data_IF_419727911314
#
_entry.id   IF_419727911314
#
_cell.length_a   1.000
_cell.length_b   1.000
_cell.length_c   1.000
_cell.angle_alpha   90.00
_cell.angle_beta   90.00
_cell.angle_gamma   90.00
#
_symmetry.space_group_name_H-M   'P 1'
#
loop_
_entity.id
_entity.type
_entity.pdbx_description
1 polymer ?
#
# COMPACT_ATOMS: atom_id res chain seq x y z
N UNK A 1 -10.71 -29.15 -66.93
CA UNK A 1 -10.05 -29.58 -66.53
C UNK A 1 -10.21 -30.99 -65.63
N UNK A 2 -9.40 -31.94 -66.15
CA UNK A 2 -9.16 -33.85 -65.46
C UNK A 2 -9.62 -33.79 -63.90
N UNK A 3 -10.31 -34.19 -63.38
CA UNK A 3 -10.30 -34.55 -61.76
C UNK A 3 -9.01 -34.78 -61.22
N UNK A 4 -8.06 -35.22 -61.58
CA UNK A 4 -7.02 -35.74 -61.05
C UNK A 4 -6.18 -34.19 -60.39
N UNK A 5 -5.87 -33.60 -61.89
CA UNK A 5 -5.31 -32.30 -61.58
C UNK A 5 -5.60 -31.27 -60.46
N UNK A 6 -7.30 -31.09 -60.60
CA UNK A 6 -7.86 -30.86 -59.29
C UNK A 6 -7.52 -31.38 -57.75
N UNK A 7 -7.45 -32.41 -58.00
CA UNK A 7 -6.72 -33.25 -56.56
C UNK A 7 -5.32 -32.94 -56.25
N UNK A 8 -4.23 -32.76 -57.44
CA UNK A 8 -2.99 -32.38 -56.73
C UNK A 8 -3.03 -31.00 -56.93
N UNK A 9 -3.49 -30.02 -57.28
CA UNK A 9 -3.69 -28.25 -56.51
C UNK A 9 -4.42 -28.61 -55.44
N UNK A 10 -4.96 -29.70 -54.82
CA UNK A 10 -5.69 -29.46 -53.68
C UNK A 10 -4.37 -29.97 -52.98
N UNK A 11 -3.85 -30.73 -52.77
CA UNK A 11 -2.80 -32.02 -52.14
C UNK A 11 -1.54 -30.38 -51.56
N UNK A 12 -1.60 -29.65 -52.80
CA UNK A 12 -0.23 -28.83 -53.08
C UNK A 12 -0.60 -27.97 -51.84
N UNK A 13 -1.90 -27.25 -52.25
CA UNK A 13 -2.30 -26.18 -51.47
C UNK A 13 -2.52 -26.62 -50.02
N UNK A 14 -2.88 -27.40 -49.50
CA UNK A 14 -2.82 -28.32 -48.23
C UNK A 14 -1.55 -28.74 -47.46
N UNK A 15 -0.38 -28.84 -48.77
CA UNK A 15 1.24 -29.27 -47.90
C UNK A 15 1.58 -27.98 -47.90
N UNK A 16 1.48 -26.84 -48.48
CA UNK A 16 1.97 -25.50 -48.60
C UNK A 16 0.94 -24.78 -47.12
N UNK A 17 -0.14 -25.20 -46.92
CA UNK A 17 -0.62 -25.28 -45.18
C UNK A 17 0.01 -25.48 -44.08
N UNK A 18 -0.27 -26.27 -44.48
CA UNK A 18 0.70 -27.85 -43.35
C UNK A 18 2.04 -26.77 -43.18
N UNK A 19 2.79 -26.92 -43.87
CA UNK A 19 4.50 -26.56 -43.76
C UNK A 19 3.94 -25.08 -43.43
N UNK A 20 3.40 -24.04 -44.09
CA UNK A 20 3.23 -22.87 -43.32
C UNK A 20 3.18 -22.99 -41.72
N UNK A 21 1.91 -23.41 -41.34
CA UNK A 21 1.59 -23.76 -39.89
C UNK A 21 2.57 -24.45 -39.56
N UNK A 22 3.27 -25.39 -39.59
CA UNK A 22 4.05 -25.72 -38.90
C UNK A 22 5.58 -25.00 -38.31
N UNK A 23 5.83 -24.06 -39.68
CA UNK A 23 7.06 -22.64 -39.37
C UNK A 23 6.39 -21.89 -38.65
N UNK A 24 5.07 -21.25 -38.53
CA UNK A 24 4.51 -20.76 -37.80
C UNK A 24 4.64 -21.15 -36.27
N UNK A 25 4.23 -22.34 -36.27
CA UNK A 25 4.48 -22.65 -34.98
C UNK A 25 6.25 -22.94 -34.17
N UNK A 26 7.11 -22.78 -35.01
CA UNK A 26 8.00 -22.59 -34.55
C UNK A 26 9.04 -20.97 -34.40
N UNK A 27 8.29 -20.81 -35.00
CA UNK A 27 8.48 -18.87 -34.55
C UNK A 27 7.51 -18.65 -32.87
N UNK A 28 8.81 -18.43 -32.45
CA UNK A 28 8.42 -18.36 -30.96
C UNK A 28 7.54 -17.25 -30.09
N UNK A 29 5.92 -17.50 -30.13
CA UNK A 29 4.95 -16.95 -29.90
C UNK A 29 5.34 -15.75 -28.60
N UNK A 30 6.39 -16.33 -28.04
CA UNK A 30 6.87 -15.14 -26.79
C UNK A 30 7.19 -14.03 -27.38
N UNK A 31 7.78 -13.73 -28.09
CA UNK A 31 8.13 -12.13 -28.25
C UNK A 31 6.86 -11.25 -28.61
N UNK A 32 5.89 -11.44 -29.47
CA UNK A 32 4.88 -10.97 -29.76
C UNK A 32 3.61 -10.66 -28.93
N UNK A 33 3.56 -11.90 -28.33
CA UNK A 33 2.51 -11.63 -27.23
C UNK A 33 3.04 -10.45 -26.20
N UNK A 34 4.44 -9.93 -25.36
CA UNK A 34 4.77 -8.83 -25.01
C UNK A 34 4.71 -7.64 -25.64
N UNK A 35 4.95 -7.42 -27.13
CA UNK A 35 4.78 -6.50 -27.78
C UNK A 35 3.26 -6.05 -27.46
N UNK A 36 2.29 -6.90 -27.81
CA UNK A 36 1.31 -5.98 -27.87
C UNK A 36 0.56 -5.48 -26.58
N UNK A 37 1.61 -6.25 -25.64
CA UNK A 37 1.16 -5.71 -23.95
C UNK A 37 1.73 -4.45 -24.16
N UNK A 38 2.86 -3.74 -24.68
CA UNK A 38 3.47 -2.86 -24.65
C UNK A 38 2.83 -1.54 -24.83
N UNK A 39 1.92 -1.49 -25.85
CA UNK A 39 1.44 -0.69 -26.71
C UNK A 39 0.23 0.13 -25.67
N UNK A 40 0.14 0.88 -25.12
CA UNK A 40 -0.96 1.66 -24.48
C UNK A 40 -1.31 2.64 -24.97
N UNK A 41 -2.72 2.60 -25.49
CA UNK A 41 -3.59 3.27 -26.06
C UNK A 41 -4.09 4.90 -25.64
N UNK A 42 -3.67 5.66 -26.23
CA UNK A 42 -5.32 6.84 -25.49
C UNK A 42 -5.93 6.47 -25.33
N UNK A 43 -6.56 7.46 -23.77
CA UNK A 43 -7.89 6.63 -23.63
C UNK A 43 -8.97 6.96 -24.65
N UNK A 44 -8.97 7.68 -25.32
CA UNK A 44 -9.80 8.20 -25.85
C UNK A 44 -10.60 6.80 -27.72
N UNK A 45 -8.84 6.06 -27.62
CA UNK A 45 -8.45 5.23 -28.18
C UNK A 45 -9.29 4.00 -28.00
N UNK A 46 -9.26 3.89 -26.62
CA UNK A 46 -9.35 2.65 -26.21
C UNK A 46 -11.58 2.58 -25.71
N UNK A 47 -12.30 3.87 -25.93
CA UNK A 47 -12.96 4.30 -25.83
C UNK A 47 -14.02 4.08 -26.85
N UNK A 48 -13.48 4.58 -27.85
CA UNK A 48 -13.72 4.05 -29.53
C UNK A 48 -14.04 2.30 -29.39
N UNK A 49 -12.62 1.76 -29.46
CA UNK A 49 -12.60 0.25 -29.44
C UNK A 49 -13.86 0.08 -28.66
N UNK A 50 -14.02 0.10 -27.56
CA UNK A 50 -15.19 -0.78 -26.66
C UNK A 50 -16.77 -0.03 -27.25
N UNK A 51 -16.69 -0.02 -28.49
CA UNK A 51 -17.97 1.11 -28.97
C UNK A 51 -18.39 2.67 -28.28
N UNK A 52 -17.64 2.97 -27.35
CA UNK A 52 -17.98 4.01 -26.61
C UNK A 52 -18.62 3.94 -25.36
N UNK A 53 -18.61 2.16 -25.07
CA UNK A 53 -19.03 1.85 -23.13
C UNK A 53 -17.92 2.10 -22.28
N UNK A 54 -17.43 2.99 -21.51
CA UNK A 54 -16.53 3.30 -20.62
C UNK A 54 -16.25 1.66 -19.59
N UNK A 55 -17.38 0.99 -19.31
CA UNK A 55 -17.74 -0.24 -18.52
C UNK A 55 -16.96 -1.73 -19.35
N UNK A 56 -17.35 -1.42 -20.43
CA UNK A 56 -16.20 -1.95 -21.40
C UNK A 56 -14.80 -2.13 -21.72
N UNK A 57 -14.49 -0.64 -22.12
CA UNK A 57 -13.38 -0.38 -21.81
C UNK A 57 -12.57 -0.95 -20.50
N UNK A 58 -13.65 -0.30 -19.36
CA UNK A 58 -12.36 -0.90 -18.27
C UNK A 58 -12.47 -2.06 -18.08
N UNK A 59 -13.49 -3.04 -18.35
CA UNK A 59 -13.01 -4.55 -18.32
C UNK A 59 -11.80 -5.20 -19.21
N UNK A 60 -12.08 -4.38 -20.19
CA UNK A 60 -10.63 -4.61 -20.95
C UNK A 60 -9.59 -4.38 -20.93
N UNK A 61 -9.55 -3.68 -20.07
CA UNK A 61 -7.95 -3.22 -19.55
C UNK A 61 -7.24 -4.33 -18.21
N UNK A 62 -8.61 -4.48 -17.32
CA UNK A 62 -8.14 -5.20 -16.30
C UNK A 62 -8.03 -6.58 -17.04
N UNK A 63 -9.03 -7.20 -17.93
CA UNK A 63 -8.87 -8.38 -18.59
C UNK A 63 -6.98 -8.05 -18.88
N UNK A 64 -6.29 -7.20 -19.69
CA UNK A 64 -5.41 -6.96 -20.05
C UNK A 64 -4.20 -7.00 -19.52
N UNK A 65 -4.25 -6.87 -18.40
CA UNK A 65 -3.23 -6.56 -17.03
C UNK A 65 -3.60 -7.80 -16.26
N UNK A 66 -4.24 -8.90 -16.29
CA UNK A 66 -4.17 -9.99 -15.87
C UNK A 66 -3.62 -10.95 -16.93
N UNK A 67 -4.02 -10.91 -17.99
CA UNK A 67 -3.38 -11.80 -19.45
C UNK A 67 -1.97 -11.70 -19.11
N UNK A 68 -1.42 -10.75 -18.52
CA UNK A 68 0.70 -10.27 -18.96
C UNK A 68 0.94 -11.54 -18.00
N UNK A 69 2.01 -12.43 -19.05
CA UNK A 69 2.42 -13.79 -18.52
C UNK A 69 3.92 -13.59 -17.26
N UNK A 70 3.22 -14.18 -15.81
CA UNK A 70 3.89 -13.98 -14.61
C UNK A 70 5.17 -13.99 -14.90
N UNK A 71 5.77 -15.41 -15.63
CA UNK A 71 7.10 -15.37 -16.10
C UNK A 71 7.93 -14.49 -16.47
N UNK A 72 7.79 -13.51 -16.86
CA UNK A 72 8.30 -12.48 -17.52
C UNK A 72 8.12 -11.16 -16.56
N UNK A 73 9.46 -11.32 -15.41
CA UNK A 73 9.45 -10.36 -14.48
C UNK A 73 10.17 -9.27 -15.12
N UNK A 74 10.06 -8.62 -15.73
CA UNK A 74 10.27 -7.41 -16.65
C UNK A 74 9.88 -6.18 -16.06
N UNK A 75 10.29 -5.26 -15.39
CA UNK A 75 9.95 -4.07 -14.81
C UNK A 75 8.82 -3.38 -15.86
N UNK A 76 9.60 -3.21 -16.77
CA UNK A 76 8.57 -2.43 -17.85
C UNK A 76 7.22 -3.20 -17.83
N UNK A 77 7.10 -4.54 -17.60
CA UNK A 77 5.68 -5.04 -17.67
C UNK A 77 4.92 -4.81 -16.54
N UNK A 78 5.41 -4.69 -15.42
CA UNK A 78 4.60 -3.55 -14.20
C UNK A 78 4.37 -2.57 -14.56
N UNK A 79 5.05 -1.73 -15.15
CA UNK A 79 4.40 -0.56 -15.40
C UNK A 79 3.79 -0.50 -16.35
N UNK A 80 3.22 -1.19 -17.29
CA UNK A 80 2.41 -0.94 -18.18
C UNK A 80 1.21 -1.87 -17.55
N UNK A 81 1.02 -2.58 -16.58
CA UNK A 81 0.12 -3.21 -15.63
C UNK A 81 -0.39 -2.10 -14.95
N UNK A 82 0.57 -1.40 -14.34
CA UNK A 82 -0.13 -0.29 -13.73
C UNK A 82 -1.14 0.62 -14.36
N UNK A 83 -0.04 1.11 -15.83
CA UNK A 83 -1.03 2.03 -16.77
C UNK A 83 -2.12 1.75 -16.57
N UNK A 84 -2.52 0.07 -17.65
CA UNK A 84 -3.27 -0.37 -17.60
C UNK A 84 -4.98 -0.55 -16.29
N UNK A 85 -4.09 -0.62 -15.24
CA UNK A 85 -5.09 -0.64 -14.17
C UNK A 85 -5.60 0.74 -13.88
N UNK A 86 -4.55 2.19 -13.70
CA UNK A 86 -5.29 3.45 -14.01
C UNK A 86 -6.13 3.95 -14.80
N UNK A 87 -5.47 3.71 -16.47
CA UNK A 87 -6.65 3.34 -17.28
C UNK A 87 -8.64 3.03 -16.96
N UNK A 88 -8.07 1.95 -16.40
CA UNK A 88 -9.27 0.85 -15.95
C UNK A 88 -10.04 1.83 -14.92
N UNK A 89 -9.30 2.22 -14.22
CA UNK A 89 -9.91 2.84 -13.02
C UNK A 89 -10.58 4.66 -13.70
N UNK A 90 -9.85 4.70 -14.55
CA UNK A 90 -10.42 6.63 -15.10
C UNK A 90 -11.55 6.26 -15.75
N UNK A 91 -12.25 5.06 -16.33
CA UNK A 91 -13.40 4.50 -16.93
C UNK A 91 -14.40 4.16 -16.17
N UNK A 92 -13.70 2.83 -15.12
CA UNK A 92 -14.95 2.58 -13.85
C UNK A 92 -14.26 2.78 -12.63
N UNK A 93 -14.05 3.67 -11.87
CA UNK A 93 -12.95 3.58 -10.96
C UNK A 93 -14.03 2.81 -9.43
N UNK A 94 -15.17 2.30 -9.95
CA UNK A 94 -15.91 1.55 -8.76
C UNK A 94 -15.47 -0.15 -9.41
N UNK A 95 -15.08 -0.05 -10.35
CA UNK A 95 -14.55 -1.67 -10.77
C UNK A 95 -13.64 -2.49 -9.52
N UNK A 96 -14.36 -3.19 -9.08
CA UNK A 96 -13.55 -4.10 -7.93
C UNK A 96 -13.05 -5.13 -8.06
N UNK A 97 -12.50 -5.66 -9.30
CA UNK A 97 -11.47 -6.51 -9.30
C UNK A 97 -10.47 -5.48 -9.63
N UNK A 98 -10.40 -4.63 -10.42
CA UNK A 98 -9.34 -3.61 -10.79
C UNK A 98 -8.49 -3.39 -9.32
N UNK A 99 -9.53 -2.83 -8.03
CA UNK A 99 -8.85 -2.42 -7.09
C UNK A 99 -7.99 -3.67 -6.21
N UNK A 100 -8.48 -4.42 -5.98
CA UNK A 100 -8.16 -5.41 -5.40
C UNK A 100 -6.48 -6.25 -6.03
N UNK A 101 -7.21 -6.44 -7.52
CA UNK A 101 -5.66 -6.70 -8.95
C UNK A 101 -4.47 -5.49 -8.05
N UNK A 102 -5.24 -4.39 -8.15
CA UNK A 102 -4.12 -3.27 -8.02
C UNK A 102 -3.22 -3.29 -6.36
N UNK A 103 -4.00 -3.42 -5.66
CA UNK A 103 -3.39 -3.56 -4.25
C UNK A 103 -2.63 -5.24 -4.22
N UNK A 104 -3.10 -6.11 -4.89
CA UNK A 104 -2.78 -7.26 -4.48
C UNK A 104 -0.48 -7.04 -5.43
N UNK A 105 -0.78 -6.83 -6.24
CA UNK A 105 0.54 -6.70 -7.65
C UNK A 105 1.52 -5.68 -6.87
N UNK A 106 0.34 -4.00 -7.32
CA UNK A 106 1.26 -3.12 -8.28
C UNK A 106 2.59 -2.80 -6.96
N UNK A 107 2.13 -2.49 -5.70
CA UNK A 107 3.30 -1.84 -5.12
C UNK A 107 3.98 -3.06 -4.60
N UNK A 108 3.88 -4.18 -5.04
CA UNK A 108 5.16 -5.14 -4.58
C UNK A 108 5.69 -5.17 -5.86
N UNK A 109 5.64 -4.59 -6.67
CA UNK A 109 6.33 -5.08 -7.93
C UNK A 109 7.10 -3.06 -8.28
N UNK A 110 6.93 -2.56 -7.07
CA UNK A 110 7.70 -1.14 -7.21
C UNK A 110 6.84 0.03 -7.86
N UNK A 111 5.34 -0.65 -8.46
CA UNK A 111 4.48 0.41 -8.63
C UNK A 111 3.35 0.80 -8.12
N UNK A 112 4.23 1.62 -6.87
CA UNK A 112 3.44 2.05 -5.72
C UNK A 112 2.38 3.19 -6.10
N UNK A 113 2.89 4.46 -6.43
CA UNK A 113 2.36 5.31 -7.18
C UNK A 113 0.79 5.28 -7.77
N UNK A 114 0.90 4.39 -9.05
CA UNK A 114 -0.37 3.06 -10.01
C UNK A 114 -1.32 3.12 -8.72
N UNK A 115 -0.42 2.16 -7.62
CA UNK A 115 -1.42 1.29 -7.32
C UNK A 115 -2.19 2.31 -6.26
N UNK A 116 -2.07 3.03 -5.54
CA UNK A 116 -2.30 4.16 -4.76
C UNK A 116 -3.21 5.18 -5.29
N UNK A 117 -3.40 5.36 -6.71
CA UNK A 117 -4.12 6.17 -7.68
C UNK A 117 -5.37 5.14 -7.74
N UNK A 118 -5.53 3.92 -8.36
CA UNK A 118 -6.20 2.84 -8.26
C UNK A 118 -7.00 2.72 -7.14
N UNK A 119 -6.44 2.76 -6.20
CA UNK A 119 -7.14 2.52 -4.74
C UNK A 119 -7.50 3.60 -4.10
N UNK A 120 -7.12 5.35 -4.46
CA UNK A 120 -7.71 6.66 -4.14
C UNK A 120 -9.23 6.73 -4.42
N UNK A 121 -8.78 6.51 -6.28
CA UNK A 121 -10.40 6.43 -7.16
C UNK A 121 -11.10 5.71 -6.35
N UNK A 122 -10.70 4.47 -6.05
CA UNK A 122 -12.09 2.98 -5.67
C UNK A 122 -12.57 4.20 -4.33
N UNK A 123 -12.19 4.37 -3.14
CA UNK A 123 -11.82 4.72 -2.07
C UNK A 123 -12.98 5.94 -1.99
N UNK A 124 -12.56 6.86 -3.00
CA UNK A 124 -13.83 8.05 -3.17
C UNK A 124 -14.85 7.93 -3.62
N UNK A 125 -15.05 6.54 -4.57
CA UNK A 125 -16.52 6.50 -5.32
C UNK A 125 -16.92 5.01 -4.47
N UNK A 126 -16.31 4.07 -3.87
CA UNK A 126 -17.27 3.37 -3.16
C UNK A 126 -17.16 3.26 -1.45
N UNK A 127 -17.86 4.39 -1.03
CA UNK A 127 -18.21 5.03 -0.02
C UNK A 127 -18.57 3.87 1.20
N UNK A 128 -19.99 2.98 0.33
CA UNK A 128 -20.38 1.78 1.29
C UNK A 128 -19.04 0.49 1.34
N UNK A 129 -17.48 0.69 0.74
CA UNK A 129 -16.77 -0.42 0.67
C UNK A 129 -15.58 -0.10 1.66
N UNK A 130 -15.54 -0.50 2.82
CA UNK A 130 -14.15 -0.29 3.62
C UNK A 130 -12.78 -0.46 2.68
N UNK A 131 -12.86 -1.38 1.99
CA UNK A 131 -11.88 -2.40 1.53
C UNK A 131 -10.32 -1.30 0.71
N UNK A 132 -10.92 -0.75 -0.30
CA UNK A 132 -10.24 0.23 -0.46
C UNK A 132 -9.68 1.23 -0.04
N UNK A 133 -10.20 1.64 0.89
CA UNK A 133 -9.83 3.10 2.04
C UNK A 133 -8.68 1.95 3.01
N UNK A 134 -9.08 0.92 3.29
CA UNK A 134 -7.92 0.07 4.02
C UNK A 134 -6.60 -0.17 3.25
N UNK A 135 -6.82 -0.93 2.04
CA UNK A 135 -5.62 -0.92 0.80
C UNK A 135 -5.10 0.24 0.63
N UNK A 136 -5.10 1.12 0.67
CA UNK A 136 -5.08 2.74 0.25
C UNK A 136 -4.23 2.70 1.90
N UNK A 137 -4.70 2.95 2.89
CA UNK A 137 -3.95 3.57 4.05
C UNK A 137 -3.10 2.34 4.35
N UNK A 138 -2.81 1.35 4.02
CA UNK A 138 -2.07 0.40 4.23
C UNK A 138 -0.97 0.59 3.59
N UNK A 139 -0.41 0.69 2.14
CA UNK A 139 0.05 1.14 0.96
C UNK A 139 0.94 2.43 1.62
N UNK A 140 0.23 3.04 2.53
CA UNK A 140 1.06 4.57 2.93
C UNK A 140 1.61 4.37 3.77
N UNK A 141 1.25 3.01 4.91
CA UNK A 141 1.90 2.67 5.99
C UNK A 141 3.33 1.97 5.50
N UNK A 142 2.79 0.83 4.56
CA UNK A 142 3.91 0.14 4.30
C UNK A 142 5.30 0.53 3.16
N UNK A 143 4.74 1.41 2.41
CA UNK A 143 5.52 1.70 1.07
C UNK A 143 5.86 2.73 1.03
N UNK A 144 4.78 3.71 1.26
CA UNK A 144 5.46 5.47 1.57
C UNK A 144 5.66 5.49 2.44
N UNK A 145 5.79 5.36 3.96
CA UNK A 145 6.27 5.29 5.05
C UNK A 145 5.20 6.53 5.54
N UNK A 146 4.12 6.81 5.11
CA UNK A 146 2.82 7.98 5.50
C UNK A 146 2.47 7.49 6.52
N UNK A 147 2.66 7.55 7.48
CA UNK A 147 1.89 7.12 8.85
C UNK A 147 0.34 8.33 9.20
N UNK A 148 0.60 9.35 9.10
CA UNK A 148 -0.45 10.65 8.35
C UNK A 148 -1.41 10.10 7.65
N UNK A 149 -1.49 10.18 6.66
CA UNK A 149 -2.08 8.93 5.79
C UNK A 149 -2.23 8.28 5.80
N UNK A 150 -1.90 7.21 6.43
CA UNK A 150 -2.49 6.06 6.95
C UNK A 150 -3.27 5.68 7.60
N UNK A 151 -3.41 6.18 9.26
CA UNK A 151 -4.02 6.63 9.90
C UNK A 151 -5.31 7.04 9.41
N UNK A 152 -5.52 8.54 8.74
CA UNK A 152 -6.83 9.21 8.39
C UNK A 152 -7.19 8.23 7.39
N UNK A 153 -6.76 7.34 6.69
CA UNK A 153 -7.29 6.37 5.51
C UNK A 153 -7.87 5.24 6.34
N UNK A 154 -7.25 4.72 7.46
CA UNK A 154 -7.97 3.36 8.05
C UNK A 154 -8.94 4.14 8.86
N UNK A 155 -9.22 5.42 9.76
CA UNK A 155 -9.86 5.78 10.44
C UNK A 155 -11.38 6.21 9.12
N UNK A 156 -11.14 6.12 8.10
CA UNK A 156 -12.10 6.21 6.71
C UNK A 156 -12.82 4.86 6.80
N UNK A 157 -12.09 3.87 6.64
CA UNK A 157 -12.41 2.77 6.62
C UNK A 157 -12.88 2.34 7.56
N UNK A 158 -12.85 2.59 8.56
CA UNK A 158 -13.43 2.25 10.45
C UNK A 158 -14.82 3.29 9.90
N UNK A 159 -15.17 3.76 9.57
CA UNK A 159 -16.23 4.28 9.35
C UNK A 159 -17.05 3.61 8.57
N UNK A 160 -16.89 2.74 7.47
CA UNK A 160 -17.04 1.89 6.41
C UNK A 160 -17.92 0.72 6.82
N UNK A 161 -17.19 -0.01 8.17
CA UNK A 161 -17.69 -0.78 8.40
C UNK A 161 -17.74 -1.13 10.05
N UNK A 162 -19.12 -1.09 10.41
CA UNK A 162 -18.83 -1.05 12.19
C UNK A 162 -18.75 -2.57 12.72
N UNK A 163 -18.20 -3.42 12.44
CA UNK A 163 -18.04 -5.06 12.74
C UNK A 163 -16.34 -4.67 13.08
N UNK A 164 -15.46 -3.92 12.03
CA UNK A 164 -14.27 -4.03 12.19
C UNK A 164 -13.71 -2.37 12.44
N UNK A 165 -14.78 -1.98 12.65
CA UNK A 165 -14.28 0.11 13.24
C UNK A 165 -13.69 -0.38 14.07
N UNK A 166 -13.53 -0.73 15.85
CA UNK A 166 -12.40 -0.85 16.89
C UNK A 166 -11.04 -1.27 16.25
N UNK A 167 -11.08 -2.50 15.73
CA UNK A 167 -9.73 -3.03 14.47
C UNK A 167 -8.96 -2.10 14.14
N UNK A 168 -9.81 -1.39 12.98
CA UNK A 168 -9.07 -0.52 11.82
C UNK A 168 -8.51 1.27 13.23
N UNK A 169 -9.89 1.20 14.12
CA UNK A 169 -9.25 2.63 14.71
C UNK A 169 -7.94 2.42 15.57
N UNK A 170 -8.31 0.98 16.20
CA UNK A 170 -6.93 0.30 16.66
C UNK A 170 -5.64 0.71 16.04
N UNK A 171 -5.53 0.80 14.91
CA UNK A 171 -4.94 0.24 14.00
C UNK A 171 -4.22 1.84 13.58
N UNK A 172 -5.09 2.62 13.11
CA UNK A 172 -4.93 3.93 12.96
C UNK A 172 -4.52 5.10 14.47
N UNK A 173 -4.50 4.67 15.81
CA UNK A 173 -3.58 5.61 16.67
C UNK A 173 -2.86 4.39 16.53
N UNK A 174 -2.15 3.37 16.41
CA UNK A 174 -1.26 2.75 16.15
C UNK A 174 0.00 3.46 15.34
N UNK A 175 -0.32 3.71 13.92
CA UNK A 175 0.22 4.56 13.14
C UNK A 175 0.36 5.82 13.06
N UNK A 176 -0.66 6.68 13.60
CA UNK A 176 -0.51 8.21 14.52
C UNK A 176 0.94 7.94 15.49
N UNK A 177 0.94 7.04 16.40
CA UNK A 177 1.76 7.04 17.29
C UNK A 177 3.13 6.81 16.75
N UNK A 178 3.63 6.27 16.04
CA UNK A 178 4.64 5.75 14.65
C UNK A 178 5.24 7.06 14.01
N UNK A 179 4.24 7.95 14.09
CA UNK A 179 4.73 9.15 13.60
C UNK A 179 6.29 9.95 14.02
N UNK A 180 6.85 10.32 13.16
CA UNK A 180 8.21 11.28 13.50
C UNK A 180 7.50 12.78 14.30
N UNK A 181 6.68 13.05 14.28
CA UNK A 181 6.18 14.07 14.97
C UNK A 181 5.23 13.75 16.43
N UNK A 182 5.80 13.21 17.33
CA UNK A 182 5.15 12.74 18.52
C UNK A 182 4.43 13.71 18.83
N UNK A 183 4.32 15.16 19.17
CA UNK A 183 3.69 15.94 19.63
C UNK A 183 1.96 16.11 18.70
N UNK A 184 2.55 15.81 17.29
CA UNK A 184 1.12 16.06 16.35
C UNK A 184 0.17 14.59 16.47
N UNK A 185 1.42 13.68 16.78
CA UNK A 185 0.56 11.95 17.22
C UNK A 185 -0.45 12.24 18.55
N UNK A 186 -0.03 12.90 19.51
CA UNK A 186 -0.63 13.00 20.71
C UNK A 186 -2.05 13.86 20.46
N UNK A 187 -1.41 14.85 19.93
CA UNK A 187 -3.02 15.83 19.62
C UNK A 187 -3.99 14.87 18.68
N UNK A 188 -3.91 14.40 17.85
CA UNK A 188 -4.63 12.96 17.33
C UNK A 188 -5.02 11.94 18.03
N UNK A 189 -4.05 11.39 18.65
CA UNK A 189 -4.82 10.36 19.64
C UNK A 189 -5.88 11.10 20.89
N UNK A 190 -5.29 12.47 21.48
CA UNK A 190 -6.20 13.36 21.99
C UNK A 190 -7.69 13.76 21.96
N UNK A 191 -7.56 13.90 20.61
CA UNK A 191 -8.83 14.34 19.72
C UNK A 191 -9.59 12.46 19.21
N UNK A 192 -8.90 12.16 19.06
CA UNK A 192 -9.78 10.53 18.30
C UNK A 192 -10.32 9.91 20.08
N UNK A 193 -9.91 10.26 21.23
CA UNK A 193 -10.13 10.00 22.68
C UNK A 193 -11.28 10.65 23.35
N UNK A 194 -11.43 12.02 22.79
CA UNK A 194 -12.64 12.63 22.98
C UNK A 194 -13.84 12.90 22.39
N UNK A 195 -13.76 12.31 20.75
CA UNK A 195 -14.62 11.82 20.12
C UNK A 195 -15.16 10.68 20.35
N UNK A 196 -14.49 9.32 20.93
CA UNK A 196 -14.78 8.25 21.05
C UNK A 196 -16.26 7.60 22.20
N UNK A 197 -17.28 6.87 21.79
CA UNK A 197 -18.05 6.45 22.53
C UNK A 197 -17.74 5.30 23.29
N UNK A 198 -16.60 4.55 23.00
CA UNK A 198 -16.62 3.07 23.05
C UNK A 198 -15.53 3.17 24.20
N UNK A 199 -16.20 2.69 25.53
CA UNK A 199 -14.85 2.48 26.58
C UNK A 199 -13.86 1.89 26.63
N UNK A 200 -13.75 0.95 26.00
CA UNK A 200 -12.32 -0.49 25.79
C UNK A 200 -11.45 0.55 24.62
N UNK A 201 -12.24 1.05 23.75
CA UNK A 201 -10.88 2.26 22.83
C UNK A 201 -10.58 3.05 23.50
N UNK A 202 -11.43 4.05 24.18
CA UNK A 202 -10.68 5.23 25.26
C UNK A 202 -9.64 4.24 26.03
N UNK A 203 -9.73 3.58 26.31
CA UNK A 203 -8.80 2.97 27.49
C UNK A 203 -7.22 2.68 26.79
N UNK A 204 -7.61 2.34 25.65
CA UNK A 204 -6.48 1.88 24.68
C UNK A 204 -6.15 3.27 23.89
N UNK A 205 -6.83 4.07 24.13
CA UNK A 205 -5.87 5.53 23.83
C UNK A 205 -5.57 6.17 24.83
N UNK A 206 -6.16 6.33 25.94
CA UNK A 206 -5.29 7.14 26.86
C UNK A 206 -4.30 6.16 27.02
N UNK A 207 -3.98 4.63 27.59
CA UNK A 207 -2.18 4.27 27.47
C UNK A 207 -1.66 4.68 26.79
N UNK A 208 -1.91 5.28 25.02
CA UNK A 208 -1.35 5.21 24.21
C UNK A 208 -0.79 6.89 24.08
N UNK A 209 -1.69 8.22 24.73
CA UNK A 209 -1.45 8.83 25.14
C UNK A 209 -0.52 8.89 26.00
N UNK A 210 -0.79 8.50 27.01
CA UNK A 210 0.34 8.32 28.42
C UNK A 210 2.02 8.09 27.84
N UNK A 211 1.63 7.14 27.16
CA UNK A 211 2.73 6.67 25.98
C UNK A 211 3.90 7.46 25.95
N UNK A 212 2.88 8.77 24.78
CA UNK A 212 3.70 9.44 23.95
C UNK A 212 4.00 10.87 25.28
N UNK A 213 3.30 10.88 25.89
CA UNK A 213 3.57 12.04 26.89
C UNK A 213 4.91 11.46 27.93
N UNK A 214 5.23 10.17 27.68
CA UNK A 214 6.35 9.66 28.69
C UNK A 214 7.47 10.03 27.40
N UNK A 215 7.30 9.48 26.16
CA UNK A 215 8.21 9.56 25.25
C UNK A 215 8.58 11.25 25.37
N UNK A 216 7.53 11.95 25.11
CA UNK A 216 7.92 13.74 25.17
C UNK A 216 8.70 14.13 26.09
N UNK A 217 8.18 13.48 27.32
CA UNK A 217 9.09 13.99 28.49
C UNK A 217 10.40 13.35 28.82
N UNK A 218 10.86 12.32 28.64
CA UNK A 218 12.01 11.51 27.95
C UNK A 218 13.12 12.34 27.00
N UNK A 219 12.64 12.64 26.27
CA UNK A 219 13.25 13.65 25.30
C UNK A 219 13.61 14.95 25.36
N UNK A 220 12.88 15.27 26.13
CA UNK A 220 12.97 16.94 26.74
C UNK A 220 14.31 16.69 27.62
N UNK A 221 14.13 15.84 28.60
CA UNK A 221 15.03 15.38 29.88
C UNK A 221 16.40 15.23 29.20
N UNK A 222 16.64 14.48 28.11
CA UNK A 222 17.23 13.96 27.37
C UNK A 222 18.23 14.91 26.65
N UNK A 223 17.39 16.16 26.33
CA UNK A 223 18.10 17.98 25.16
C UNK A 223 18.39 18.49 26.26
N UNK A 224 17.90 18.60 27.68
CA UNK A 224 18.29 19.18 29.10
C UNK A 224 19.64 18.73 29.43
N UNK A 225 19.74 17.60 29.54
CA UNK A 225 21.28 16.60 30.16
C UNK A 225 22.18 16.74 28.79
N UNK A 226 21.86 16.63 27.69
CA UNK A 226 22.80 16.74 26.70
C UNK A 226 23.56 18.25 26.64
N UNK A 227 23.07 19.08 26.66
CA UNK A 227 23.18 20.47 26.77
C UNK A 227 24.00 20.98 27.99
N UNK A 228 23.71 20.09 29.25
CA UNK A 228 24.66 20.62 30.58
C UNK A 228 25.60 19.37 30.54
N UNK A 229 25.93 18.67 29.81
CA UNK A 229 27.16 18.23 29.87
C UNK A 229 27.66 18.06 28.40
N UNK A 230 27.57 18.74 27.77
CA UNK A 230 28.71 19.02 26.46
C UNK A 230 27.92 17.84 25.48
N UNK A 231 26.92 17.33 24.83
CA UNK A 231 27.11 16.33 24.35
C UNK A 231 27.00 14.85 24.97
N UNK A 232 27.50 14.82 26.13
CA UNK A 232 27.58 13.44 26.80
C UNK A 232 26.34 12.75 26.54
N UNK A 233 26.51 11.71 26.00
CA UNK A 233 25.03 10.66 26.64
C UNK A 233 24.83 10.06 27.77
N UNK A 234 23.94 10.14 28.24
CA UNK A 234 23.38 9.87 29.53
C UNK A 234 24.03 7.45 30.02
N UNK A 235 24.42 7.20 30.99
CA UNK A 235 25.07 6.24 30.96
C UNK A 235 23.53 4.77 31.35
N UNK A 236 22.40 5.84 31.77
CA UNK A 236 21.43 5.16 31.79
C UNK A 236 19.92 6.34 31.88
N UNK A 237 18.96 5.30 31.61
CA UNK A 237 17.23 6.26 32.10
C UNK A 237 17.27 6.98 33.43
N UNK A 238 18.07 6.45 34.62
CA UNK A 238 17.98 7.21 35.92
C UNK A 238 18.66 8.23 35.73
N UNK A 239 19.84 9.09 34.99
CA UNK A 239 20.66 10.13 34.67
C UNK A 239 19.77 10.87 34.39
N UNK A 240 18.63 10.54 33.60
CA UNK A 240 17.51 11.77 32.97
C UNK A 240 16.82 12.50 34.38
N UNK A 241 16.90 11.71 35.56
CA UNK A 241 15.73 12.18 36.07
C UNK A 241 16.48 13.74 36.87
N UNK A 242 15.33 14.61 37.16
CA UNK A 242 15.96 15.97 37.12
C UNK A 242 16.15 16.83 36.38
N UNK A 243 16.59 16.67 34.82
CA UNK A 243 16.41 17.04 34.18
C UNK A 243 15.54 17.48 32.86
N UNK A 244 14.89 18.37 32.04
CA UNK A 244 14.00 18.59 31.60
C UNK A 244 12.39 18.67 32.56
N UNK A 245 12.25 18.25 33.76
CA UNK A 245 11.39 19.08 34.78
C UNK A 245 10.94 16.73 34.99
N UNK A 246 11.86 15.88 34.58
CA UNK A 246 10.98 14.78 34.74
C UNK A 246 11.65 14.78 36.27
N UNK A 247 10.89 13.82 36.84
CA UNK A 247 11.23 13.90 38.21
C UNK A 247 10.61 12.33 38.11
N UNK A 248 10.78 11.34 37.62
CA UNK A 248 10.77 9.91 37.91
C UNK A 248 10.23 9.16 36.51
N UNK A 249 11.15 8.00 36.03
CA UNK A 249 11.26 7.23 34.72
C UNK A 249 9.43 7.53 34.46
N UNK A 250 8.82 7.81 32.92
CA UNK A 250 7.50 7.24 32.84
C UNK A 250 7.58 5.97 32.28
N UNK A 251 6.17 5.36 33.05
CA UNK A 251 6.16 3.68 33.18
C UNK A 251 5.33 3.90 31.21
N UNK A 252 5.59 2.57 30.84
CA UNK A 252 4.99 2.55 29.33
C UNK A 252 3.94 1.78 29.94
N UNK A 253 2.59 2.59 29.86
CA UNK A 253 1.18 1.43 29.81
C UNK A 253 1.04 0.20 29.27
N UNK A 254 1.68 0.29 27.96
CA UNK A 254 1.76 -0.78 27.35
C UNK A 254 2.81 -1.84 27.02
N UNK A 255 3.72 -2.00 27.92
CA UNK A 255 5.12 -2.59 28.49
C UNK A 255 5.96 -2.51 27.43
N UNK A 256 6.05 -2.18 26.42
CA UNK A 256 7.43 -2.06 25.50
C UNK A 256 8.67 -1.43 26.22
N UNK A 257 8.22 -0.16 26.88
CA UNK A 257 9.30 0.73 27.60
C UNK A 257 9.81 1.71 25.94
N UNK A 258 10.65 1.94 25.96
CA UNK A 258 11.53 3.39 26.00
C UNK A 258 13.12 2.75 25.32
N UNK A 259 13.05 3.07 24.29
CA UNK A 259 14.83 2.61 23.85
C UNK A 259 15.13 4.18 22.76
N UNK A 260 16.89 4.05 23.34
CA UNK A 260 17.51 5.08 22.19
C UNK A 260 17.67 3.75 21.15
N UNK A 261 17.68 4.87 20.06
CA UNK A 261 17.77 4.06 18.92
C UNK A 261 19.51 4.29 18.16
N UNK A 262 20.07 3.75 17.28
CA UNK A 262 21.57 3.86 16.59
C UNK A 262 21.99 5.39 16.88
N UNK A 263 20.74 5.98 16.48
CA UNK A 263 20.99 8.00 16.68
C UNK A 263 21.10 8.47 17.58
N UNK A 264 21.06 8.20 19.04
CA UNK A 264 20.51 8.13 19.97
C UNK A 264 19.30 9.32 20.45
N UNK A 265 18.64 8.99 19.52
CA UNK A 265 16.93 8.83 19.47
C UNK A 265 16.33 8.65 20.40
N UNK A 266 15.47 8.71 21.37
CA UNK A 266 14.54 8.08 22.08
C UNK A 266 13.34 7.49 21.38
N UNK A 267 12.75 6.73 21.28
CA UNK A 267 11.76 5.68 20.59
C UNK A 267 11.43 4.94 21.84
N UNK A 268 9.69 4.68 21.04
CA UNK A 268 9.05 3.78 21.95
C UNK A 268 9.57 2.11 21.08
N UNK A 269 9.82 1.15 21.97
CA UNK A 269 10.57 0.18 21.63
C UNK A 269 9.40 -0.86 20.87
N UNK A 270 9.62 -1.20 20.18
CA UNK A 270 9.36 -2.39 18.99
C UNK A 270 9.21 -3.05 19.14
N UNK A 271 7.98 -4.62 19.42
CA UNK A 271 8.07 -5.73 19.53
C UNK A 271 8.89 -6.63 19.09
N UNK A 272 9.23 -5.89 17.70
CA UNK A 272 10.03 -7.05 16.42
C UNK A 272 11.23 -6.81 16.86
N UNK A 273 11.94 -6.04 17.31
CA UNK A 273 13.70 -5.86 17.57
C UNK A 273 13.85 -6.79 19.12
N UNK A 274 12.92 -7.28 19.24
CA UNK A 274 13.33 -7.98 20.85
C UNK A 274 13.70 -9.28 20.14
N UNK A 275 12.73 -9.78 19.48
CA UNK A 275 13.15 -11.02 18.89
C UNK A 275 14.18 -11.67 17.95
N UNK A 276 15.04 -10.87 17.41
CA UNK A 276 16.06 -10.61 16.53
C UNK A 276 17.71 -10.70 17.38
N UNK A 277 17.31 -10.48 18.52
CA UNK A 277 18.56 -10.11 19.45
C UNK A 277 18.67 -11.77 20.39
N UNK A 278 17.90 -12.42 20.63
CA UNK A 278 18.27 -14.05 20.89
C UNK A 278 18.22 -15.47 19.83
#
# INVERSE_FOLDING_TARGET
MSLWRLSLVAMLCWGAFAYSGLRLHDYERLDQRLEVLRVRLPLLVQLLNAGGDPYLAANLNVLRGVTVDVRVTEQETYRIQGQLQVDAASFNPRHEDNYYLAAAILPWNGQVEAGQEVLLQAAQTRTWDMWPAFYYAFNAMYFERDMPKAGHWAEVAAQRHPGNAAALRSMAAAWYERQNDSAVALDVLRAMHAQSSDAEFRKLLQARITRLEGLLALRKALADYLQQHGGQMPTDGQALIGYGGLEALPEDPLGTGYVLDSQGQLQIADHIDSRMQE
#
